data_IF_075950521533
#
_entry.id   IF_075950521533
#
_cell.length_a   1.000
_cell.length_b   1.000
_cell.length_c   1.000
_cell.angle_alpha   90.00
_cell.angle_beta   90.00
_cell.angle_gamma   90.00
#
_symmetry.space_group_name_H-M   'P 1'
#
loop_
_entity.id
_entity.type
_entity.pdbx_description
1 polymer ?
#
# COMPACT_ATOMS: atom_id res chain seq x y z
N UNK A 1 31.43 -24.17 -15.66
CA UNK A 1 31.68 -23.32 -14.32
C UNK A 1 30.01 -23.72 -13.76
N UNK A 2 29.64 -23.97 -13.36
CA UNK A 2 27.90 -24.11 -12.86
C UNK A 2 27.72 -23.01 -11.87
N UNK A 3 26.88 -21.64 -12.37
CA UNK A 3 26.31 -20.98 -11.69
C UNK A 3 25.37 -21.85 -10.93
N UNK A 4 25.46 -21.44 -9.64
CA UNK A 4 24.39 -21.93 -8.62
C UNK A 4 23.64 -20.53 -8.46
N UNK A 5 22.57 -20.57 -9.40
CA UNK A 5 21.18 -20.23 -8.33
C UNK A 5 21.09 -20.51 -7.09
N UNK A 6 21.53 -19.52 -6.10
CA UNK A 6 20.80 -19.30 -4.85
C UNK A 6 19.34 -19.29 -5.13
N UNK A 7 18.72 -20.43 -5.22
CA UNK A 7 17.10 -20.01 -4.89
C UNK A 7 17.27 -19.83 -3.29
N UNK A 8 16.64 -17.82 -3.07
CA UNK A 8 16.25 -17.43 -1.98
C UNK A 8 15.15 -17.61 -1.87
N UNK A 9 14.55 -18.46 -1.07
CA UNK A 9 12.94 -19.14 -0.53
C UNK A 9 12.84 -17.70 0.41
N UNK A 10 12.22 -16.60 -0.19
CA UNK A 10 12.29 -15.27 0.53
C UNK A 10 10.75 -15.44 1.10
N UNK A 11 10.48 -14.74 2.04
CA UNK A 11 9.09 -14.30 2.57
C UNK A 11 8.66 -12.90 2.28
N UNK A 12 7.57 -13.00 1.69
CA UNK A 12 7.22 -11.43 1.88
C UNK A 12 5.72 -11.41 1.95
N UNK A 13 5.63 -10.27 2.83
CA UNK A 13 4.04 -10.30 3.37
C UNK A 13 3.33 -9.04 2.73
N UNK A 14 2.57 -9.36 1.97
CA UNK A 14 1.52 -8.36 1.44
C UNK A 14 0.87 -7.64 2.27
N UNK A 15 1.11 -6.41 2.50
CA UNK A 15 -0.29 -5.56 3.75
C UNK A 15 -0.58 -4.65 3.09
N UNK A 16 -2.23 -4.86 2.83
CA UNK A 16 -2.80 -3.55 2.10
C UNK A 16 -3.98 -3.51 2.91
N UNK A 17 -3.91 -1.85 3.36
CA UNK A 17 -5.08 -1.44 4.03
C UNK A 17 -6.30 -1.34 3.15
N UNK A 18 -7.35 -1.68 3.91
CA UNK A 18 -8.68 -1.62 3.62
C UNK A 18 -9.32 -0.52 4.48
N UNK A 19 -8.76 0.21 4.99
CA UNK A 19 -9.92 1.41 5.19
C UNK A 19 -10.40 2.05 4.77
N UNK A 20 -11.40 2.76 4.98
CA UNK A 20 -12.89 3.91 4.58
C UNK A 20 -12.28 4.59 3.29
N UNK A 21 -10.90 5.63 3.79
CA UNK A 21 -10.25 6.11 2.83
C UNK A 21 -9.70 5.44 1.32
N UNK A 22 -9.68 4.31 1.66
CA UNK A 22 -9.50 3.65 0.35
C UNK A 22 -10.37 2.93 -0.69
N UNK A 23 -11.78 3.48 -0.03
CA UNK A 23 -12.78 2.83 -1.50
C UNK A 23 -12.70 4.17 -1.95
N UNK A 24 -12.01 5.50 -1.91
CA UNK A 24 -12.27 6.51 -2.70
C UNK A 24 -11.87 6.11 -4.19
N UNK A 25 -12.33 6.54 -4.75
CA UNK A 25 -12.72 6.43 -6.81
C UNK A 25 -12.56 7.60 -7.27
N UNK A 26 -11.84 8.66 -7.37
CA UNK A 26 -11.59 9.69 -8.68
C UNK A 26 -12.68 9.21 -10.08
N UNK A 27 -12.96 10.87 -10.53
CA UNK A 27 -13.76 10.12 -12.03
C UNK A 27 -12.94 10.01 -13.26
N UNK A 28 -11.65 10.31 -12.87
CA UNK A 28 -10.39 9.96 -14.14
C UNK A 28 -9.73 8.64 -13.42
N UNK A 29 -10.28 7.90 -12.23
CA UNK A 29 -9.38 6.70 -11.83
C UNK A 29 -9.97 5.82 -12.29
N UNK A 30 -9.42 4.33 -12.97
CA UNK A 30 -9.83 3.19 -13.33
C UNK A 30 -10.77 2.37 -12.69
N UNK A 31 -10.17 2.56 -11.19
CA UNK A 31 -10.80 1.76 -10.48
C UNK A 31 -10.59 2.32 -8.60
N UNK A 32 -11.03 2.11 -7.62
CA UNK A 32 -11.08 2.37 -6.33
C UNK A 32 -9.58 2.75 -5.89
N UNK A 33 -9.07 3.33 -4.97
CA UNK A 33 -7.48 2.39 -4.43
C UNK A 33 -7.25 1.76 -3.45
N UNK A 34 -7.97 0.98 -3.03
CA UNK A 34 -8.01 -0.62 -3.10
C UNK A 34 -8.22 -1.37 -3.53
N UNK A 35 -9.22 -0.92 -4.96
CA UNK A 35 -9.37 -2.46 -5.99
C UNK A 35 -7.76 -1.74 -6.71
N UNK A 36 -7.04 -1.01 -6.91
CA UNK A 36 -5.88 -0.80 -7.46
C UNK A 36 -4.34 -1.37 -6.57
N UNK A 37 -4.81 -1.11 -5.36
CA UNK A 37 -3.71 -1.74 -4.47
C UNK A 37 -3.61 -3.69 -4.53
N UNK A 38 -4.95 -3.45 -4.52
CA UNK A 38 -5.53 -5.31 -4.80
C UNK A 38 -4.83 -5.59 -5.81
N UNK A 39 -5.11 -5.22 -7.09
CA UNK A 39 -4.43 -5.40 -8.73
C UNK A 39 -3.31 -5.72 -8.58
N UNK A 40 -2.14 -4.94 -7.59
CA UNK A 40 -0.93 -4.77 -7.51
C UNK A 40 -0.62 -5.98 -6.61
N UNK A 41 -1.47 -5.99 -5.36
CA UNK A 41 -0.57 -7.01 -4.26
C UNK A 41 -0.99 -8.32 -5.11
N UNK A 42 -1.83 -8.90 -6.12
CA UNK A 42 -2.47 -10.00 -6.94
C UNK A 42 -1.23 -10.73 -7.91
N UNK A 43 -0.83 -9.29 -8.63
CA UNK A 43 0.24 -9.21 -9.44
C UNK A 43 1.85 -9.29 -8.71
N UNK A 44 2.43 -8.77 -7.50
CA UNK A 44 3.26 -9.04 -6.59
C UNK A 44 3.36 -10.65 -6.34
N UNK A 45 2.45 -11.05 -5.52
CA UNK A 45 2.06 -11.94 -5.17
C UNK A 45 2.53 -13.20 -6.54
N UNK A 46 1.71 -13.39 -7.39
CA UNK A 46 2.40 -13.70 -8.63
C UNK A 46 3.59 -14.25 -9.03
N UNK A 47 4.42 -13.25 -9.13
CA UNK A 47 5.67 -12.67 -9.35
C UNK A 47 6.79 -13.23 -8.73
N UNK A 48 6.33 -12.75 -6.75
CA UNK A 48 7.15 -13.68 -5.88
C UNK A 48 7.10 -14.96 -5.90
N UNK A 49 5.73 -15.52 -6.15
CA UNK A 49 5.70 -17.48 -6.17
C UNK A 49 6.45 -18.05 -7.47
N UNK A 50 6.35 -17.08 -8.79
CA UNK A 50 7.07 -17.53 -9.88
C UNK A 50 8.72 -17.70 -9.41
N UNK A 51 9.26 -16.85 -8.57
CA UNK A 51 10.36 -17.03 -8.15
C UNK A 51 10.73 -17.48 -7.01
N UNK A 52 9.86 -18.69 -6.93
CA UNK A 52 10.11 -19.12 -5.45
C UNK A 52 9.69 -18.89 -4.23
N UNK A 53 9.27 -17.81 -4.14
CA UNK A 53 8.74 -17.15 -2.46
C UNK A 53 7.47 -17.51 -1.86
N UNK A 54 7.76 -17.34 -0.70
CA UNK A 54 6.31 -17.65 0.59
C UNK A 54 5.72 -16.42 0.75
N UNK A 55 4.12 -16.23 -0.14
CA UNK A 55 3.87 -15.13 -0.21
C UNK A 55 2.54 -15.03 1.35
N UNK A 56 2.78 -14.21 2.08
CA UNK A 56 1.70 -13.83 2.79
C UNK A 56 0.73 -12.61 2.71
N UNK A 57 -0.32 -13.05 2.44
CA UNK A 57 -1.65 -11.85 2.30
C UNK A 57 -2.35 -11.47 3.64
N UNK A 58 -2.10 -10.01 4.13
CA UNK A 58 -3.05 -9.27 5.03
C UNK A 58 -3.61 -8.16 4.65
N UNK A 59 -4.61 -8.24 5.19
CA UNK A 59 -5.88 -7.17 4.71
C UNK A 59 -6.35 -6.69 5.86
N UNK A 60 -5.81 -5.25 6.20
CA UNK A 60 -6.64 -4.70 7.38
C UNK A 60 -7.31 -3.46 7.69
N UNK A 61 -8.03 -3.41 8.19
CA UNK A 61 -8.70 -1.96 8.69
C UNK A 61 -8.76 -1.74 10.77
N UNK A 62 -9.57 -1.42 11.15
CA UNK A 62 -9.51 -1.51 12.82
C UNK A 62 -8.82 -2.42 13.08
N UNK A 63 -8.75 -3.60 12.50
CA UNK A 63 -8.58 -4.83 12.56
C UNK A 63 -8.13 -5.69 11.54
N UNK A 64 -7.82 -7.01 11.47
CA UNK A 64 -7.25 -8.15 10.74
C UNK A 64 -8.27 -8.25 9.51
N UNK A 65 -8.63 -8.10 8.64
CA UNK A 65 -10.47 -8.70 7.96
C UNK A 65 -9.60 -10.31 7.55
N UNK A 66 -8.25 -10.05 6.82
CA UNK A 66 -8.15 -11.31 5.94
C UNK A 66 -6.55 -11.23 6.04
N UNK A 67 -6.02 -12.67 6.56
CA UNK A 67 -4.55 -13.38 6.87
C UNK A 67 -4.92 -14.41 5.84
N UNK A 68 -3.89 -14.46 5.23
CA UNK A 68 -3.59 -15.91 4.09
C UNK A 68 -1.95 -16.10 4.42
N UNK A 69 -2.01 -17.13 4.65
CA UNK A 69 0.28 -17.58 4.35
C UNK A 69 -0.27 -18.54 3.35
N UNK A 70 0.24 -17.93 2.23
CA UNK A 70 0.57 -18.82 1.08
C UNK A 70 1.89 -19.89 1.05
N UNK A 71 1.46 -21.17 0.96
CA UNK A 71 2.66 -21.96 0.68
C UNK A 71 2.97 -21.92 -0.92
N UNK A 72 3.91 -22.39 -1.76
CA UNK A 72 4.55 -22.73 -2.73
C UNK A 72 3.36 -23.01 -4.19
N UNK A 73 2.65 -23.28 -3.87
CA UNK A 73 1.43 -23.58 -4.72
C UNK A 73 0.16 -22.95 -4.82
N UNK A 74 -0.32 -23.04 -6.33
CA UNK A 74 -1.24 -22.38 -6.85
C UNK A 74 -2.49 -22.01 -6.41
N UNK A 75 -2.87 -22.77 -5.63
CA UNK A 75 -4.06 -23.32 -4.50
C UNK A 75 -3.86 -21.77 -3.51
N UNK A 76 -2.70 -21.36 -3.25
CA UNK A 76 -2.82 -20.06 -2.59
C UNK A 76 -3.14 -19.34 -2.89
N UNK A 77 -2.36 -18.53 -4.34
CA UNK A 77 -2.92 -17.62 -5.05
C UNK A 77 -4.39 -17.47 -5.33
N UNK A 78 -5.06 -18.74 -5.67
CA UNK A 78 -6.30 -18.70 -5.67
C UNK A 78 -7.14 -18.12 -4.39
N UNK A 79 -6.95 -18.63 -3.07
CA UNK A 79 -7.61 -18.07 -1.72
C UNK A 79 -7.02 -16.91 -1.45
N UNK A 80 -6.16 -15.66 -1.96
CA UNK A 80 -5.77 -14.72 -2.07
C UNK A 80 -6.52 -14.06 -2.72
N UNK A 81 -6.70 -14.35 -3.87
CA UNK A 81 -7.71 -13.69 -4.90
C UNK A 81 -8.56 -13.92 -4.80
N UNK A 82 -9.54 -14.42 -3.95
CA UNK A 82 -10.50 -14.83 -3.50
C UNK A 82 -10.55 -13.61 -2.60
N UNK A 83 -9.98 -13.45 -1.51
CA UNK A 83 -10.29 -12.75 -0.31
C UNK A 83 -9.41 -11.12 -0.81
N UNK A 84 -8.54 -10.94 -1.58
CA UNK A 84 -9.13 -9.96 -2.48
C UNK A 84 -10.31 -9.53 -2.98
N UNK A 85 -10.96 -9.51 -3.43
CA UNK A 85 -12.20 -9.83 -4.68
C UNK A 85 -13.47 -9.69 -3.16
N UNK A 86 -13.53 -10.15 -2.41
CA UNK A 86 -14.31 -10.23 -0.79
C UNK A 86 -14.18 -9.09 -0.02
N UNK A 87 -13.12 -8.46 0.00
CA UNK A 87 -12.61 -7.60 1.17
C UNK A 87 -13.45 -6.40 0.61
N UNK A 88 -14.41 -5.26 1.46
CA UNK A 88 -15.18 -3.84 1.02
C UNK A 88 -14.04 -2.98 2.19
N UNK A 89 -13.57 -2.38 1.75
CA UNK A 89 -12.72 -1.05 2.51
C UNK A 89 -13.99 -0.39 3.79
N UNK A 90 -13.65 -0.14 4.50
CA UNK A 90 -14.67 0.25 5.84
C UNK A 90 -13.33 0.43 7.19
N UNK A 91 -14.31 1.74 8.06
CA UNK A 91 -13.05 1.23 9.54
C UNK A 91 -12.12 2.51 8.98
N UNK A 92 -11.37 2.79 10.19
CA UNK A 92 -10.02 3.73 9.99
C UNK A 92 -8.80 2.56 9.91
N UNK A 93 -7.67 2.61 9.66
CA UNK A 93 -6.94 1.93 9.35
C UNK A 93 -5.66 1.86 10.71
N UNK A 94 -5.64 0.77 11.78
CA UNK A 94 -4.88 0.38 12.46
C UNK A 94 -3.16 -0.54 12.16
N UNK A 95 -2.54 0.79 11.12
CA UNK A 95 -0.78 0.50 11.24
C UNK A 95 -0.63 -0.42 11.81
N UNK A 96 0.00 0.08 13.01
CA UNK A 96 1.22 -0.46 13.94
C UNK A 96 0.46 -1.91 14.09
N UNK A 97 -0.79 -2.49 14.74
CA UNK A 97 -1.13 -4.12 15.18
C UNK A 97 -1.14 -4.62 13.84
N UNK A 98 -1.40 -4.29 12.75
CA UNK A 98 -1.23 -5.13 11.00
C UNK A 98 0.37 -5.98 10.57
N UNK A 99 0.99 -4.52 11.44
CA UNK A 99 2.44 -4.78 10.58
C UNK A 99 3.06 -5.54 11.81
N UNK A 100 2.82 -5.37 12.98
CA UNK A 100 3.24 -6.56 13.95
C UNK A 100 2.79 -8.08 13.45
N UNK A 101 1.45 -7.81 13.31
CA UNK A 101 1.63 -9.12 12.81
C UNK A 101 1.85 -9.66 11.21
N UNK A 102 1.97 -8.60 10.48
CA UNK A 102 2.65 -9.24 9.30
C UNK A 102 4.18 -9.83 9.16
N UNK A 103 4.52 -8.66 10.26
CA UNK A 103 5.99 -9.01 10.76
C UNK A 103 6.35 -10.44 11.19
N UNK A 104 5.56 -10.85 12.36
CA UNK A 104 5.68 -11.98 12.96
C UNK A 104 5.82 -13.25 12.00
N UNK A 105 4.83 -12.96 10.69
CA UNK A 105 4.96 -13.96 10.16
C UNK A 105 6.21 -14.09 8.87
N UNK A 106 6.89 -13.33 9.04
CA UNK A 106 8.63 -12.84 8.48
C UNK A 106 9.33 -13.75 9.10
N UNK A 107 9.31 -14.09 10.32
CA UNK A 107 10.35 -14.60 11.37
C UNK A 107 11.44 -14.61 11.23
N UNK A 108 11.76 -13.61 10.88
CA UNK A 108 13.32 -12.81 10.48
C UNK A 108 13.53 -12.30 9.29
N UNK A 109 14.56 -12.49 8.46
CA UNK A 109 15.01 -12.21 7.29
C UNK A 109 13.41 -11.81 6.00
N UNK A 110 13.15 -10.68 5.08
CA UNK A 110 11.92 -11.18 4.25
C UNK A 110 11.51 -9.88 4.28
N UNK A 111 10.70 -10.20 2.97
CA UNK A 111 10.56 -8.26 2.33
C UNK A 111 8.63 -8.12 2.57
N UNK A 112 8.32 -6.90 3.39
CA UNK A 112 7.49 -6.12 3.73
C UNK A 112 6.79 -5.25 2.86
N UNK A 113 5.67 -5.55 2.10
CA UNK A 113 5.45 -4.67 0.87
C UNK A 113 3.58 -3.75 1.60
N UNK A 114 4.24 -2.34 2.15
CA UNK A 114 2.65 -2.09 2.50
C UNK A 114 2.43 -0.60 1.04
N UNK A 115 0.98 -1.10 1.67
CA UNK A 115 0.55 -0.25 0.38
C UNK A 115 -1.33 0.02 0.94
N UNK A 116 -0.97 1.91 1.31
CA UNK A 116 -2.05 2.41 1.91
C UNK A 116 -1.85 4.12 1.16
N UNK A 117 -2.66 4.73 1.75
CA UNK A 117 -2.75 6.04 1.22
C UNK A 117 -1.95 6.85 2.44
N UNK A 118 -1.97 6.15 3.99
CA UNK A 118 -0.98 6.93 5.12
C UNK A 118 -1.80 7.94 5.40
N UNK A 119 -3.07 8.54 4.86
CA UNK A 119 -3.15 9.58 6.07
C UNK A 119 -4.01 9.53 7.68
N UNK A 120 -3.21 10.41 8.05
CA UNK A 120 -3.86 10.69 9.63
C UNK A 120 -2.50 9.52 10.69
N UNK A 121 -1.75 9.30 9.41
CA UNK A 121 -0.23 8.45 9.92
C UNK A 121 0.96 8.98 9.88
N UNK A 122 1.20 9.97 9.31
CA UNK A 122 2.37 11.18 9.13
C UNK A 122 3.34 11.10 10.62
N UNK A 123 2.58 11.26 11.07
CA UNK A 123 3.56 11.79 12.68
C UNK A 123 4.66 10.18 13.15
N UNK A 124 3.45 9.03 12.93
CA UNK A 124 4.23 7.68 13.36
C UNK A 124 4.80 7.15 12.21
N UNK A 125 4.65 7.56 11.33
CA UNK A 125 5.28 6.29 9.83
C UNK A 125 7.11 6.33 10.61
N UNK A 126 7.76 7.17 10.14
CA UNK A 126 8.96 6.58 10.44
C UNK A 126 9.12 5.99 11.47
N UNK A 127 8.16 6.54 12.58
CA UNK A 127 9.14 5.49 14.26
C UNK A 127 8.75 4.03 13.72
N UNK A 128 7.45 3.78 12.86
CA UNK A 128 7.03 2.23 12.85
C UNK A 128 8.23 1.17 11.33
N UNK A 129 8.30 2.57 10.52
CA UNK A 129 9.09 1.91 9.69
C UNK A 129 10.71 1.44 10.36
N UNK A 130 11.20 2.66 10.92
CA UNK A 130 12.29 2.47 11.87
C UNK A 130 12.38 0.65 12.75
N UNK A 131 11.12 0.68 13.37
CA UNK A 131 11.43 -0.93 14.13
C UNK A 131 11.28 -1.71 13.48
N UNK A 132 10.73 -2.05 11.72
CA UNK A 132 10.27 -2.95 10.98
C UNK A 132 12.47 -3.53 10.69
N UNK A 133 12.44 -2.21 10.38
CA UNK A 133 14.10 -1.77 9.99
C UNK A 133 15.19 -2.69 10.84
N UNK A 134 14.76 -2.34 12.03
CA UNK A 134 15.24 -3.22 12.80
C UNK A 134 15.42 -4.68 13.00
N UNK A 135 14.04 -5.18 12.59
CA UNK A 135 14.25 -6.48 12.95
C UNK A 135 14.67 -7.31 11.16
N UNK A 136 15.74 -6.18 10.68
CA UNK A 136 16.33 -6.68 9.31
C UNK A 136 15.38 -7.00 8.36
N UNK A 137 14.25 -6.61 8.42
CA UNK A 137 13.07 -6.79 7.30
C UNK A 137 13.50 -5.27 5.57
N UNK A 138 13.47 -5.72 4.64
CA UNK A 138 12.98 -4.94 3.86
C UNK A 138 11.70 -4.71 3.14
N UNK A 139 11.81 -3.25 3.57
CA UNK A 139 10.10 -3.02 3.12
C UNK A 139 10.20 -1.73 2.30
N UNK A 140 8.83 -2.31 1.59
CA UNK A 140 9.09 -1.38 0.35
C UNK A 140 7.40 -0.85 0.66
N UNK A 141 7.07 0.75 0.16
CA UNK A 141 5.88 1.60 0.25
C UNK A 141 5.34 1.70 -0.56
N UNK A 142 4.15 1.18 -1.20
CA UNK A 142 3.38 1.67 -2.07
C UNK A 142 2.56 3.02 -1.60
N UNK A 143 2.54 4.08 -2.01
CA UNK A 143 2.25 4.99 -1.53
C UNK A 143 0.91 5.58 -2.31
N UNK A 144 -0.25 4.38 -1.70
CA UNK A 144 -1.77 4.65 -2.72
C UNK A 144 -2.82 5.84 -2.78
N UNK A 145 -2.32 6.62 -3.79
CA UNK A 145 -3.87 8.46 -3.67
C UNK A 145 -4.28 8.16 -5.60
N UNK A 146 -5.24 8.59 -4.80
CA UNK A 146 -6.42 9.00 -6.32
C UNK A 146 -6.27 10.67 -7.03
N UNK A 147 -5.84 10.25 -8.41
CA UNK A 147 -5.13 11.36 -8.82
C UNK A 147 -6.56 13.14 -8.59
N UNK A 148 -7.60 12.62 -8.32
CA UNK A 148 -7.96 13.76 -7.97
C UNK A 148 -7.54 14.46 -6.18
N UNK A 149 -7.37 13.55 -5.38
CA UNK A 149 -6.46 13.69 -4.63
C UNK A 149 -5.60 14.15 -4.11
N UNK A 150 -4.63 13.89 -5.31
CA UNK A 150 -2.89 15.16 -5.81
C UNK A 150 -3.39 16.18 -6.60
N UNK A 151 -4.33 16.44 -7.35
CA UNK A 151 -4.79 17.84 -8.43
C UNK A 151 -6.11 18.37 -7.99
N UNK A 152 -7.05 17.63 -7.00
CA UNK A 152 -8.06 18.40 -6.62
C UNK A 152 -8.91 19.28 -8.47
N UNK A 153 -9.41 18.35 -9.22
CA UNK A 153 -9.38 18.92 -10.01
C UNK A 153 -11.06 19.50 -10.06
N UNK A 154 -11.72 19.69 -8.69
CA UNK A 154 -13.32 20.07 -9.08
C UNK A 154 -13.10 22.10 -8.91
N UNK A 155 -14.23 21.93 -10.20
CA UNK A 155 -14.51 23.51 -10.53
C UNK A 155 -15.36 24.20 -9.90
N UNK A 156 -16.27 23.28 -9.26
CA UNK A 156 -18.12 23.66 -9.10
C UNK A 156 -17.74 23.89 -7.84
N UNK A 157 -18.65 24.26 -6.45
CA UNK A 157 -18.80 24.01 -5.01
C UNK A 157 -19.26 22.39 -5.08
N UNK A 158 -18.70 22.01 -4.23
CA UNK A 158 -18.63 20.80 -3.86
C UNK A 158 -18.74 20.36 -2.26
N UNK A 159 -19.70 19.67 -2.14
CA UNK A 159 -19.55 18.52 -0.62
C UNK A 159 -18.45 17.59 -0.54
N UNK A 160 -16.95 18.43 -0.02
CA UNK A 160 -16.40 16.87 0.76
C UNK A 160 -16.88 15.83 1.95
N UNK A 161 -16.67 15.19 1.89
CA UNK A 161 -16.91 13.95 2.91
C UNK A 161 -15.82 13.08 3.30
N UNK A 162 -15.71 13.44 4.70
CA UNK A 162 -14.40 12.53 5.05
C UNK A 162 -15.24 11.14 5.09
N UNK A 163 -14.28 9.80 5.06
CA UNK A 163 -14.70 8.71 4.75
C UNK A 163 -14.70 8.04 5.66
N UNK A 164 -13.86 8.32 6.55
CA UNK A 164 -13.70 8.13 8.25
C UNK A 164 -14.81 8.69 9.51
N UNK A 165 -15.09 9.61 9.56
CA UNK A 165 -15.70 10.46 10.62
C UNK A 165 -17.28 11.36 9.60
N UNK A 166 -17.61 10.49 8.40
CA UNK A 166 -18.94 11.15 7.96
C UNK A 166 -19.18 13.05 8.25
N UNK A 167 -17.63 13.50 8.85
CA UNK A 167 -17.55 15.35 8.45
C UNK A 167 -17.97 15.74 7.63
N UNK A 168 -18.52 16.47 6.91
CA UNK A 168 -19.15 17.36 5.58
C UNK A 168 -18.41 18.97 5.59
N UNK A 169 -17.58 19.17 4.89
CA UNK A 169 -17.42 20.19 4.31
C UNK A 169 -17.66 20.96 2.91
N UNK A 170 -18.41 22.16 3.07
CA UNK A 170 -18.98 22.56 1.69
C UNK A 170 -17.34 23.36 1.58
N UNK A 171 -17.25 22.94 0.42
CA UNK A 171 -16.01 24.12 -0.11
C UNK A 171 -16.31 24.44 -1.80
N UNK A 172 -15.65 25.73 -2.09
CA UNK A 172 -15.26 25.77 -3.19
C UNK A 172 -13.68 25.73 -3.87
N UNK A 173 -13.89 24.43 -4.33
CA UNK A 173 -12.68 24.07 -5.06
C UNK A 173 -11.90 24.90 -5.84
N UNK A 174 -12.11 26.02 -6.49
CA UNK A 174 -10.98 26.89 -7.20
C UNK A 174 -10.23 27.78 -6.32
N UNK A 175 -11.04 28.41 -4.88
CA UNK A 175 -10.06 28.98 -4.02
C UNK A 175 -9.66 28.51 -2.79
N UNK A 176 -9.75 27.17 -2.88
CA UNK A 176 -8.70 26.17 -1.91
C UNK A 176 -7.71 25.00 -2.89
N UNK A 177 -7.98 25.24 -4.15
CA UNK A 177 -7.27 24.28 -4.84
C UNK A 177 -5.17 24.24 -4.77
N UNK A 178 -5.15 25.49 -4.37
CA UNK A 178 -3.34 26.03 -4.58
C UNK A 178 -3.07 25.79 -3.21
N UNK A 179 -3.86 26.19 -2.26
CA UNK A 179 -3.22 25.27 -0.83
C UNK A 179 -3.29 24.54 -0.80
N UNK A 180 -4.40 23.54 -1.42
CA UNK A 180 -4.52 22.14 -1.29
C UNK A 180 -3.10 21.32 -1.71
N UNK A 181 -3.29 21.59 -3.00
CA UNK A 181 -1.98 20.90 -3.74
C UNK A 181 -0.62 20.95 -2.84
N UNK A 182 -0.82 22.32 -2.51
CA UNK A 182 0.89 22.09 -1.54
C UNK A 182 0.79 21.71 -0.32
N UNK A 183 -0.44 21.47 0.43
CA UNK A 183 -0.36 20.54 1.49
C UNK A 183 -0.71 19.25 1.23
N UNK A 184 -0.85 18.57 0.49
CA UNK A 184 -1.21 17.47 -0.53
C UNK A 184 0.57 16.98 -0.94
N UNK A 185 1.22 18.35 -1.91
CA UNK A 185 2.86 17.90 -2.22
C UNK A 185 3.49 17.50 -1.08
N UNK A 186 2.89 18.35 0.41
CA UNK A 186 4.04 18.26 1.32
C UNK A 186 3.80 16.81 2.03
N UNK A 187 2.66 16.65 2.25
CA UNK A 187 2.14 15.10 2.81
C UNK A 187 3.36 14.17 1.85
N UNK A 188 2.85 14.53 0.15
CA UNK A 188 4.05 13.65 -0.03
C UNK A 188 5.20 13.35 -0.23
N UNK A 189 5.76 14.78 -0.05
CA UNK A 189 6.97 14.68 0.28
C UNK A 189 7.38 14.17 1.78
N UNK A 190 6.73 14.92 2.62
CA UNK A 190 6.88 13.79 3.88
C UNK A 190 7.09 12.70 4.15
N UNK A 191 5.87 11.62 3.41
CA UNK A 191 6.20 10.17 3.52
C UNK A 191 7.11 9.78 3.01
N UNK A 192 7.62 10.67 2.00
CA UNK A 192 8.23 9.96 0.70
C UNK A 192 10.26 10.14 1.74
N UNK A 193 10.43 11.12 2.32
CA UNK A 193 11.20 11.76 3.38
C UNK A 193 11.62 11.01 4.66
N UNK A 194 10.31 10.12 5.05
CA UNK A 194 10.35 9.18 6.12
C UNK A 194 11.29 7.77 5.82
N UNK A 195 10.38 7.36 4.58
CA UNK A 195 10.67 6.59 4.02
C UNK A 195 12.49 6.19 3.60
N UNK A 196 13.15 7.53 2.80
CA UNK A 196 14.17 7.45 2.78
C UNK A 196 15.52 7.41 4.09
N UNK A 197 14.39 8.31 5.35
CA UNK A 197 15.35 8.85 6.75
C UNK A 197 15.38 6.61 6.70
N UNK A 198 14.48 5.79 6.59
CA UNK A 198 14.53 4.69 7.57
C UNK A 198 14.97 3.46 6.17
N UNK A 199 15.42 3.74 5.36
CA UNK A 199 16.40 2.74 4.06
C UNK A 199 14.86 2.58 3.76
N UNK A 200 13.84 2.66 3.17
CA UNK A 200 12.34 2.24 2.66
C UNK A 200 12.19 2.43 1.37
N UNK A 201 12.19 1.42 1.00
CA UNK A 201 11.34 2.47 -0.62
C UNK A 201 10.31 2.76 -0.90
N UNK A 202 10.25 3.82 -1.26
CA UNK A 202 9.21 4.74 -1.69
C UNK A 202 8.47 4.77 -2.87
N UNK A 203 7.41 4.66 -3.40
CA UNK A 203 6.89 4.88 -4.71
C UNK A 203 5.23 5.11 -4.18
N UNK A 204 4.98 6.19 -5.10
CA UNK A 204 3.55 6.99 -5.36
C UNK A 204 2.96 6.22 -6.49
N UNK A 205 1.92 5.79 -6.07
CA UNK A 205 1.12 4.77 -6.90
C UNK A 205 -0.28 5.59 -7.21
N UNK A 206 -0.31 6.61 -8.01
CA UNK A 206 -1.47 7.07 -8.77
C UNK A 206 -2.31 6.31 -9.47
N UNK A 207 -3.57 6.10 -9.03
CA UNK A 207 -4.56 5.36 -9.56
C UNK A 207 -5.24 5.26 -10.77
N UNK A 208 -4.36 6.76 -11.73
CA UNK A 208 -4.61 7.17 -12.78
C UNK A 208 -3.20 6.36 -14.05
N UNK A 209 -2.50 6.15 -13.29
CA UNK A 209 -1.35 5.71 -13.93
C UNK A 209 -1.51 4.35 -13.76
N UNK A 210 -0.70 3.35 -14.81
CA UNK A 210 -0.43 2.08 -15.41
C UNK A 210 0.28 1.68 -13.82
N UNK A 211 -0.07 0.15 -13.65
CA UNK A 211 0.58 -0.48 -12.83
C UNK A 211 2.23 -0.77 -13.18
N UNK A 212 2.22 -1.03 -14.50
CA UNK A 212 3.98 -0.86 -15.52
C UNK A 212 5.46 -0.30 -14.29
N UNK A 213 5.09 0.74 -13.64
CA UNK A 213 6.05 1.19 -12.68
C UNK A 213 6.22 1.04 -11.84
N UNK A 214 4.72 0.34 -10.65
CA UNK A 214 4.97 -0.48 -10.02
C UNK A 214 5.30 -1.48 -9.85
N UNK A 215 4.74 -2.64 -10.50
CA UNK A 215 6.04 -3.60 -10.45
C UNK A 215 7.09 -3.82 -10.88
N UNK A 216 7.77 -2.80 -11.86
CA UNK A 216 9.62 -2.45 -12.43
C UNK A 216 9.72 -2.40 -11.51
N UNK A 217 9.17 -1.49 -10.32
CA UNK A 217 9.89 -0.78 -9.49
C UNK A 217 10.16 -2.02 -8.00
N UNK A 218 9.25 -2.86 -8.04
CA UNK A 218 8.90 -4.20 -7.19
C UNK A 218 10.42 -5.17 -7.84
N UNK A 219 10.42 -5.47 -8.68
CA UNK A 219 11.44 -6.65 -9.51
C UNK A 219 12.80 -5.89 -9.07
N UNK A 220 12.97 -4.54 -9.49
CA UNK A 220 14.32 -3.70 -9.32
C UNK A 220 14.92 -3.95 -8.20
N UNK A 221 13.97 -3.60 -6.75
CA UNK A 221 14.69 -3.66 -5.50
C UNK A 221 14.88 -4.99 -5.43
N UNK A 222 14.10 -6.07 -6.29
CA UNK A 222 14.68 -7.82 -6.02
C UNK A 222 16.21 -7.96 -6.21
N UNK A 223 16.52 -7.42 -6.97
CA UNK A 223 18.00 -7.77 -8.03
C UNK A 223 19.30 -6.65 -7.03
N UNK A 224 19.02 -6.13 -6.43
CA UNK A 224 19.67 -5.20 -5.73
C UNK A 224 20.45 -5.98 -4.53
#
# INVERSE_FOLDING_TARGET
MKVFQEETNMRVALVLDASASMAYKGENAVCSKFAYAAILAACLAYLAQRQGDQVGLFIYADKMLSQTSAGQHAESLAAMLAELSRVKPNGVADHPTAWAQASDYLKGRGMMVLMSDFHGFEDQLARHLRMLRFGHRDTMLFHVLDHDEISLPFNEATNFADSETDERIAATPSLIAEEYCQRMARFIESVRSDCLSTQTDHLLADTSASLENALSAFLNHRKA
#
